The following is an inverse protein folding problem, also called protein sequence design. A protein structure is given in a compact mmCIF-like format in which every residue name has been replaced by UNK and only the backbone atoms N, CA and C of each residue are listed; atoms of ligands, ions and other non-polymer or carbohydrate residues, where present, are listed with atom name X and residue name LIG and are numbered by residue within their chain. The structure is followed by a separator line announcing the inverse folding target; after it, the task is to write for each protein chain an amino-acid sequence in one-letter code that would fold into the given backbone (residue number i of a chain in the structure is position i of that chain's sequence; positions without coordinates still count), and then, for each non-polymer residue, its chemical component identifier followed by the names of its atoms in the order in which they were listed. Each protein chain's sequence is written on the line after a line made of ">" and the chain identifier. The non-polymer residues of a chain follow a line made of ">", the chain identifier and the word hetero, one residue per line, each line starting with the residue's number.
data_IF_170744789113
#
_entry.id   IF_170744789113
#
_cell.length_a   1.000
_cell.length_b   1.000
_cell.length_c   1.000
_cell.angle_alpha   90.00
_cell.angle_beta   90.00
_cell.angle_gamma   90.00
#
_symmetry.space_group_name_H-M   'P 1'
#
loop_
_entity.id
_entity.type
_entity.pdbx_description
1 polymer ?
#
# COMPACT_ATOMS: atom_id res chain seq x y z
N UNK A 1 6.13 -1.05 -17.37
CA UNK A 1 7.25 -1.42 -16.28
C UNK A 1 6.28 -2.83 -15.57
N UNK A 2 6.69 -3.98 -15.81
CA UNK A 2 6.02 -5.17 -15.40
C UNK A 2 5.47 -5.87 -14.59
N UNK A 3 6.95 -5.10 -13.33
CA UNK A 3 6.53 -5.51 -12.16
C UNK A 3 6.96 -4.45 -10.87
N UNK A 4 5.65 -4.13 -9.63
CA UNK A 4 6.15 -2.65 -8.90
C UNK A 4 6.21 -3.31 -7.55
N UNK A 5 7.10 -3.26 -6.72
CA UNK A 5 6.99 -3.44 -5.53
C UNK A 5 6.79 -2.35 -4.65
N UNK A 6 5.97 -2.11 -3.72
CA UNK A 6 5.71 -1.32 -2.94
C UNK A 6 6.00 -1.54 -1.84
N UNK A 7 6.59 -0.69 -0.68
CA UNK A 7 5.67 -1.01 0.80
C UNK A 7 5.26 -0.10 1.66
N UNK A 8 4.15 -0.43 3.05
CA UNK A 8 3.68 0.20 3.78
C UNK A 8 3.68 -0.10 4.85
N UNK A 9 4.16 1.17 5.86
CA UNK A 9 4.53 1.61 7.43
C UNK A 9 2.71 1.45 7.90
N UNK A 10 2.07 0.76 8.48
CA UNK A 10 1.14 1.59 9.58
C UNK A 10 1.91 1.72 10.10
N UNK A 11 1.13 3.22 11.24
CA UNK A 11 1.31 3.49 12.49
C UNK A 11 0.83 2.36 13.54
N UNK A 12 1.74 2.76 14.51
CA UNK A 12 1.74 1.94 16.16
C UNK A 12 -0.05 2.16 16.34
N UNK A 13 -0.86 0.84 16.88
CA UNK A 13 -2.34 1.20 17.02
C UNK A 13 -2.31 1.44 18.35
N UNK A 14 -3.32 1.76 19.58
CA UNK A 14 -3.65 2.09 20.66
C UNK A 14 -3.36 1.03 21.52
N UNK A 15 -3.16 -0.31 21.32
CA UNK A 15 -3.15 -1.20 22.51
C UNK A 15 -1.24 -1.48 22.30
N UNK A 16 -0.55 -1.01 21.18
CA UNK A 16 0.59 -1.11 21.08
C UNK A 16 1.48 0.06 22.01
N UNK A 17 0.49 0.81 21.87
CA UNK A 17 1.37 2.22 22.61
C UNK A 17 1.10 2.17 23.55
N UNK A 18 -0.30 1.28 24.25
CA UNK A 18 -0.11 1.49 25.76
C UNK A 18 0.54 0.48 26.48
N UNK A 19 1.71 -0.65 25.47
CA UNK A 19 2.43 -1.58 26.20
C UNK A 19 3.67 -0.85 25.74
N UNK A 20 3.72 0.52 25.48
CA UNK A 20 5.44 0.84 25.02
C UNK A 20 6.05 0.21 24.10
N UNK A 21 5.60 -0.46 22.87
CA UNK A 21 6.19 -1.18 22.42
C UNK A 21 7.10 -0.07 21.01
N UNK A 22 7.73 -0.69 20.48
CA UNK A 22 8.91 0.39 20.06
C UNK A 22 8.74 0.33 18.47
N UNK A 23 8.91 1.21 17.77
CA UNK A 23 8.66 1.57 16.74
C UNK A 23 9.92 1.02 16.44
N UNK A 24 10.43 -0.03 15.08
CA UNK A 24 11.44 -0.54 14.53
C UNK A 24 11.31 -0.19 12.90
N UNK A 25 10.87 0.89 12.44
CA UNK A 25 11.13 0.79 11.14
C UNK A 25 10.70 2.13 10.92
N UNK A 26 11.88 2.35 10.38
CA UNK A 26 11.96 3.74 9.35
C UNK A 26 11.86 4.02 8.11
N UNK A 27 11.17 5.26 7.83
CA UNK A 27 11.13 5.55 6.06
C UNK A 27 11.68 6.68 5.56
N UNK A 28 13.10 7.05 5.56
CA UNK A 28 14.09 8.29 5.41
C UNK A 28 13.62 8.99 3.96
N UNK A 29 13.39 7.85 3.06
CA UNK A 29 12.69 8.88 1.47
C UNK A 29 11.86 7.52 0.55
N UNK A 30 11.28 7.97 -0.46
CA UNK A 30 10.23 7.32 -0.79
C UNK A 30 10.70 5.91 -1.48
N UNK A 31 11.31 5.61 -1.51
CA UNK A 31 12.91 4.14 -2.00
C UNK A 31 13.38 3.28 -0.94
N UNK A 32 13.57 3.76 0.15
CA UNK A 32 14.24 3.31 1.47
C UNK A 32 13.50 3.12 2.39
N UNK A 33 13.80 2.02 3.33
CA UNK A 33 12.83 1.37 4.09
C UNK A 33 13.87 1.18 5.03
N UNK A 34 14.10 1.40 6.48
CA UNK A 34 15.18 0.50 7.47
C UNK A 34 14.41 0.14 8.53
N UNK A 35 14.91 -1.12 8.59
CA UNK A 35 14.43 -2.37 9.83
C UNK A 35 15.70 -2.03 11.05
N UNK A 36 15.08 -1.05 12.04
CA UNK A 36 15.82 -1.29 13.40
C UNK A 36 15.96 -2.69 14.06
N UNK A 37 16.80 -3.78 13.63
CA UNK A 37 16.44 -5.17 14.43
C UNK A 37 17.65 -4.81 15.68
N UNK A 38 16.94 -4.70 16.78
CA UNK A 38 17.20 -5.11 18.27
C UNK A 38 17.94 -6.40 18.20
N UNK A 39 19.16 -6.07 18.60
CA UNK A 39 20.47 -7.63 19.06
C UNK A 39 21.26 -7.45 19.90
N UNK A 40 21.67 -8.13 20.69
CA UNK A 40 22.41 -9.21 21.66
C UNK A 40 23.96 -9.76 21.10
N UNK A 41 24.99 -9.44 21.43
CA UNK A 41 26.09 -10.02 21.37
C UNK A 41 26.18 -10.73 22.33
N UNK A 42 27.34 -11.78 22.27
CA UNK A 42 27.66 -12.84 22.90
C UNK A 42 28.21 -12.04 24.81
N UNK A 43 28.61 -10.92 24.71
CA UNK A 43 28.92 -9.88 25.46
C UNK A 43 27.60 -9.41 26.31
N UNK A 44 26.73 -9.90 25.93
CA UNK A 44 25.27 -8.98 26.59
C UNK A 44 25.03 -7.56 26.06
N UNK A 45 26.23 -6.91 25.19
CA UNK A 45 26.28 -5.70 25.14
C UNK A 45 24.68 -5.10 23.70
N UNK A 46 23.90 -4.90 24.07
CA UNK A 46 22.68 -4.49 23.26
C UNK A 46 23.40 -3.87 21.96
N UNK A 47 22.82 -3.95 20.78
CA UNK A 47 22.76 -3.14 19.69
C UNK A 47 21.59 -3.13 18.41
N UNK A 48 22.05 -2.25 18.02
CA UNK A 48 20.29 -1.91 16.54
C UNK A 48 21.20 -2.36 15.70
N UNK A 49 20.93 -3.47 14.55
CA UNK A 49 21.43 -3.83 13.49
C UNK A 49 20.70 -3.35 12.21
N UNK A 50 20.79 -2.24 11.75
CA UNK A 50 20.14 -1.61 11.06
C UNK A 50 20.08 -2.34 9.12
N UNK A 51 19.27 -2.70 8.99
CA UNK A 51 19.04 -3.06 7.49
C UNK A 51 18.20 -2.25 6.74
N UNK A 52 18.49 -1.92 6.04
CA UNK A 52 18.25 -1.18 4.44
C UNK A 52 17.64 -2.06 3.26
N UNK A 53 16.38 -1.88 3.25
CA UNK A 53 15.54 -2.62 1.69
C UNK A 53 15.59 -1.67 0.79
N UNK A 54 15.47 -1.15 -0.35
CA UNK A 54 14.96 -0.51 -1.13
C UNK A 54 13.84 -1.39 -2.26
N UNK A 55 12.67 -0.55 -2.34
CA UNK A 55 11.84 -0.60 -3.02
C UNK A 55 11.27 0.10 -4.15
N UNK A 56 10.47 0.32 -5.09
CA UNK A 56 9.78 1.62 -6.03
C UNK A 56 8.97 2.39 -5.15
N UNK A 57 8.31 1.94 -4.20
CA UNK A 57 7.46 3.14 -3.32
C UNK A 57 7.65 2.52 -1.64
N UNK A 58 7.98 3.12 -0.64
CA UNK A 58 8.06 3.33 0.88
C UNK A 58 6.79 4.42 1.06
N UNK A 59 5.94 3.54 1.64
CA UNK A 59 4.68 4.89 2.25
C UNK A 59 4.63 4.58 3.76
N UNK A 60 5.11 5.64 4.13
CA UNK A 60 5.35 6.24 5.95
C UNK A 60 4.40 6.20 6.68
N UNK A 61 3.88 5.98 7.86
CA UNK A 61 2.84 5.69 9.21
C UNK A 61 1.54 6.94 8.33
N UNK A 62 2.06 7.85 7.71
CA UNK A 62 1.47 9.08 7.78
C UNK A 62 0.41 9.20 6.10
N UNK A 63 0.96 7.90 5.55
CA UNK A 63 0.24 7.80 4.08
C UNK A 63 -0.89 7.21 4.36
N UNK A 64 -1.87 8.07 3.39
CA UNK A 64 -2.98 7.74 3.34
C UNK A 64 -3.47 6.58 2.05
N UNK A 65 -4.62 6.24 1.68
CA UNK A 65 -5.22 5.20 1.30
C UNK A 65 -5.01 5.73 -0.57
N UNK A 66 -5.25 7.19 -0.56
CA UNK A 66 -5.36 7.89 -1.83
C UNK A 66 -3.68 7.98 -2.41
N UNK A 67 -2.84 8.24 -1.42
CA UNK A 67 -1.46 8.63 -1.71
C UNK A 67 -0.85 7.60 -2.14
N UNK A 68 -1.50 6.25 -1.80
CA UNK A 68 -0.91 4.56 -1.87
C UNK A 68 -1.65 4.33 -3.33
N UNK A 69 -2.96 4.58 -3.56
CA UNK A 69 -3.53 4.28 -4.86
C UNK A 69 -3.12 5.02 -5.69
N UNK A 70 -2.55 6.11 -5.67
CA UNK A 70 -1.58 6.87 -7.07
C UNK A 70 -0.43 6.25 -7.13
N UNK A 71 -0.32 5.80 -6.33
CA UNK A 71 1.34 4.87 -7.20
C UNK A 71 1.77 3.91 -7.38
N UNK A 72 0.68 3.25 -6.89
CA UNK A 72 -0.07 1.20 -7.08
C UNK A 72 -0.43 1.48 -7.80
N UNK A 73 -2.01 1.16 -7.95
CA UNK A 73 -3.03 0.85 -8.77
C UNK A 73 -3.32 1.59 -9.59
N UNK A 74 -3.31 3.06 -9.63
CA UNK A 74 -3.51 4.39 -10.66
C UNK A 74 -3.10 3.86 -12.20
N UNK A 75 -1.80 3.74 -11.89
CA UNK A 75 -1.01 3.43 -13.44
C UNK A 75 -1.59 1.99 -14.06
N UNK A 76 -1.95 0.81 -13.18
CA UNK A 76 -2.53 -0.18 -13.89
C UNK A 76 -4.16 0.23 -14.23
N UNK A 77 -4.57 0.88 -14.22
CA UNK A 77 -5.96 1.09 -15.25
C UNK A 77 -5.07 1.49 -16.34
N UNK A 78 -4.65 2.61 -16.68
CA UNK A 78 -4.34 2.84 -18.04
C UNK A 78 -4.30 1.51 -18.85
N UNK A 79 -3.52 0.69 -17.82
CA UNK A 79 -2.78 -0.64 -18.65
C UNK A 79 -4.09 -1.72 -18.87
N UNK A 80 -5.22 -1.45 -18.44
CA UNK A 80 -6.65 -1.74 -18.86
C UNK A 80 -7.27 -1.74 -19.81
N UNK A 81 -7.09 -0.13 -20.29
CA UNK A 81 -7.57 0.24 -21.21
C UNK A 81 -6.76 0.52 -22.78
N UNK A 82 -5.11 0.04 -22.52
CA UNK A 82 -4.21 -0.43 -23.36
C UNK A 82 -4.76 -1.79 -23.66
N UNK A 83 -5.46 -2.11 -23.64
CA UNK A 83 -5.76 -3.56 -23.76
C UNK A 83 -5.14 -4.48 -23.52
N UNK A 84 -4.44 -4.46 -21.60
CA UNK A 84 -3.30 -5.31 -21.46
C UNK A 84 -4.34 -5.74 -20.15
N UNK A 85 -3.74 -6.89 -19.29
CA UNK A 85 -3.87 -7.15 -18.06
C UNK A 85 -2.76 -6.47 -16.99
N UNK A 86 -3.71 -6.33 -15.82
CA UNK A 86 -3.11 -5.85 -14.65
C UNK A 86 -3.73 -6.61 -13.07
N UNK A 87 -2.76 -6.69 -12.01
CA UNK A 87 -3.21 -7.12 -11.20
C UNK A 87 -2.08 -6.82 -9.59
N UNK A 88 -2.57 -6.23 -8.84
CA UNK A 88 -2.47 -5.31 -8.06
C UNK A 88 -2.39 -6.98 -6.14
N UNK A 89 -1.71 -7.09 -5.58
CA UNK A 89 -1.46 -7.35 -4.43
C UNK A 89 -1.02 -6.36 -3.34
N UNK A 90 -1.94 -6.97 -2.00
CA UNK A 90 -1.60 -6.77 -1.03
C UNK A 90 -0.90 -7.87 -0.19
N UNK A 91 -0.07 -7.68 -0.08
CA UNK A 91 0.89 -8.76 1.29
C UNK A 91 1.29 -8.19 2.22
N UNK A 92 1.70 -9.15 3.78
CA UNK A 92 1.73 -9.05 4.97
C UNK A 92 1.37 -9.65 5.93
N UNK A 93 1.55 -9.95 7.39
CA UNK A 93 1.71 -10.66 8.17
C UNK A 93 -0.31 -9.83 8.73
N UNK A 94 -0.90 -10.62 9.83
CA UNK A 94 -2.34 -10.65 9.73
C UNK A 94 -2.16 -9.32 10.80
N UNK A 95 -3.05 -7.93 10.68
CA UNK A 95 -3.24 -7.14 11.25
C UNK A 95 -1.89 -5.90 10.61
N UNK A 96 -1.29 -6.53 9.59
CA UNK A 96 -0.13 -5.33 9.09
C UNK A 96 -1.04 -4.48 7.94
N UNK A 97 -2.86 -3.94 7.80
CA UNK A 97 -3.36 -3.07 7.15
C UNK A 97 -3.57 -3.69 5.76
N UNK A 98 -3.47 -4.64 5.22
CA UNK A 98 -3.98 -5.08 3.72
C UNK A 98 -5.76 -4.80 3.71
N UNK A 99 -6.40 -5.44 4.38
CA UNK A 99 -8.10 -5.23 4.61
C UNK A 99 -8.14 -3.36 4.31
N UNK A 100 -7.60 -2.64 5.38
CA UNK A 100 -7.66 -1.70 5.59
C UNK A 100 -7.26 -0.74 4.19
N UNK A 101 -5.97 -1.36 3.76
CA UNK A 101 -5.38 -0.66 2.28
C UNK A 101 -6.30 -0.90 0.98
N UNK A 102 -6.54 -2.11 0.84
CA UNK A 102 -7.43 -2.67 -0.52
C UNK A 102 -9.26 -2.01 -0.09
N UNK A 103 -9.55 -2.62 0.98
CA UNK A 103 -11.08 -2.53 0.98
C UNK A 103 -11.52 -0.96 1.97
N UNK A 104 -10.48 -0.24 2.24
CA UNK A 104 -11.01 1.21 3.13
C UNK A 104 -11.10 0.75 4.73
N UNK A 105 -11.56 1.76 5.50
CA UNK A 105 -11.47 1.20 6.82
C UNK A 105 -12.98 0.79 7.58
N UNK A 106 -12.62 -0.09 7.59
CA UNK A 106 -13.65 -1.19 8.31
C UNK A 106 -13.68 -0.88 10.06
N UNK A 107 -13.10 0.24 10.49
CA UNK A 107 -13.01 0.36 11.92
C UNK A 107 -15.02 0.57 12.60
N UNK A 108 -15.41 -0.31 13.35
CA UNK A 108 -16.76 0.40 13.78
C UNK A 108 -18.28 0.30 13.12
N UNK A 109 -18.90 0.88 13.76
CA UNK A 109 -20.09 0.35 12.60
C UNK A 109 -20.13 1.24 11.49
N UNK A 110 -19.13 2.09 11.39
CA UNK A 110 -19.05 2.76 10.18
C UNK A 110 -18.39 2.41 9.27
N UNK A 111 -18.70 1.76 7.88
CA UNK A 111 -17.18 1.26 7.13
C UNK A 111 -17.21 1.88 5.81
N UNK A 112 -16.21 2.89 5.85
CA UNK A 112 -15.87 3.55 4.70
C UNK A 112 -14.87 2.78 3.92
N UNK A 113 -16.19 2.42 3.12
CA UNK A 113 -14.94 1.43 1.79
C UNK A 113 -14.87 2.31 0.82
N UNK A 114 -15.64 3.43 0.62
CA UNK A 114 -15.36 4.48 -0.72
C UNK A 114 -13.93 5.19 -0.43
N UNK A 115 -12.76 5.15 0.35
CA UNK A 115 -11.53 5.18 0.24
C UNK A 115 -10.54 4.09 0.29
N UNK A 116 -11.08 3.00 0.12
CA UNK A 116 -10.32 1.77 -0.55
C UNK A 116 -10.07 1.64 -1.33
N UNK A 117 -8.37 0.69 -1.74
CA UNK A 117 -8.27 0.65 -3.71
C UNK A 117 -9.33 0.39 -4.30
N UNK A 118 -9.73 -0.80 -3.85
CA UNK A 118 -10.95 -0.91 -4.69
C UNK A 118 -11.58 -0.07 -5.27
N UNK A 119 -12.87 0.90 -4.11
CA UNK A 119 -13.70 1.92 -4.81
C UNK A 119 -12.83 2.92 -5.26
N UNK A 120 -11.37 3.43 -4.95
CA UNK A 120 -10.47 4.48 -5.96
C UNK A 120 -10.54 3.91 -7.54
N UNK A 121 -9.87 2.38 -7.41
CA UNK A 121 -9.99 1.81 -8.95
C UNK A 121 -11.56 2.07 -9.63
N UNK A 122 -12.43 1.60 -8.94
CA UNK A 122 -13.56 1.36 -9.60
C UNK A 122 -13.80 3.11 -10.04
N UNK A 123 -14.36 3.91 -9.24
CA UNK A 123 -14.38 5.36 -9.66
C UNK A 123 -13.15 5.68 -10.98
N UNK A 124 -11.90 5.46 -10.97
CA UNK A 124 -11.36 6.12 -12.19
C UNK A 124 -11.23 5.05 -13.16
N UNK A 125 -11.82 4.06 -13.14
CA UNK A 125 -12.53 3.16 -14.12
C UNK A 125 -13.24 3.94 -14.79
N UNK A 126 -14.42 4.45 -13.87
CA UNK A 126 -15.71 4.79 -14.99
C UNK A 126 -15.32 6.19 -15.00
N UNK A 127 -15.01 7.05 -14.91
CA UNK A 127 -13.84 8.15 -15.26
C UNK A 127 -13.48 7.70 -16.50
N UNK A 128 -12.70 7.39 -16.54
CA UNK A 128 -11.49 6.69 -17.85
C UNK A 128 -12.84 6.33 -19.12
N UNK A 129 -13.59 5.09 -18.74
CA UNK A 129 -15.12 4.98 -19.77
C UNK A 129 -15.35 6.27 -20.60
N UNK A 130 -16.15 6.89 -19.32
CA UNK A 130 -16.79 8.14 -20.05
C UNK A 130 -15.26 8.91 -21.03
N UNK A 131 -14.51 8.92 -20.66
CA UNK A 131 -13.60 9.73 -21.84
C UNK A 131 -12.97 9.14 -22.90
N UNK A 132 -13.09 7.71 -23.09
CA UNK A 132 -12.87 6.75 -23.88
C UNK A 132 -14.06 6.69 -24.69
N UNK A 133 -14.21 6.94 -26.59
CA UNK A 133 -15.09 6.53 -26.94
C UNK A 133 -15.12 5.02 -27.40
N UNK A 134 -15.35 4.19 -27.02
CA UNK A 134 -15.53 2.75 -26.88
C UNK A 134 -16.63 2.28 -28.46
N UNK A 135 -16.31 2.91 -29.55
CA UNK A 135 -17.18 2.78 -30.64
C UNK A 135 -16.57 1.75 -31.28
N UNK A 136 -15.53 0.79 -30.79
CA UNK A 136 -14.95 -0.27 -31.36
C UNK A 136 -14.84 -1.46 -30.74
N UNK A 137 -15.69 -1.48 -29.38
CA UNK A 137 -15.59 -2.27 -28.92
C UNK A 137 -17.44 -2.70 -28.91
N UNK A 138 -18.00 -2.16 -30.00
CA UNK A 138 -19.30 -2.55 -30.29
C UNK A 138 -19.50 -3.61 -31.47
N UNK A 139 -18.89 -3.61 -32.22
CA UNK A 139 -18.39 -4.10 -33.29
C UNK A 139 -18.28 -5.95 -33.42
N UNK A 140 -17.84 -6.52 -31.95
CA UNK A 140 -17.96 -7.77 -32.02
C UNK A 140 -19.37 -8.79 -30.97
N UNK A 141 -20.48 -8.60 -32.04
CA UNK A 141 -21.79 -9.34 -31.41
C UNK A 141 -22.41 -9.90 -32.99
#
# INVERSE_FOLDING_TARGET
>A
MRISVCVRKRPLNTKELTKNEVDVITIPSREITILHQPQTRVDLTKYLDNQKFRFDYCFDEYSNNELVYRFTAAPLVKTIFDNGNATCFAYGQTGSGKTHTMGGDFSGKKQNASMGIYALTARDVEQSIDEHDFSDIRLAQ
#
